data_IF_809717532480
#
_entry.id   IF_809717532480
#
_cell.length_a   1.000
_cell.length_b   1.000
_cell.length_c   1.000
_cell.angle_alpha   90.00
_cell.angle_beta   90.00
_cell.angle_gamma   90.00
#
_symmetry.space_group_name_H-M   'P 1'
#
loop_
_entity.id
_entity.type
_entity.pdbx_description
1 polymer ?
#
# COMPACT_ATOMS: atom_id res chain seq x y z
N UNK A 1 17.44 -27.81 -14.39
CA UNK A 1 17.08 -26.60 -13.39
C UNK A 1 16.41 -26.95 -12.28
N UNK A 2 16.97 -26.83 -10.81
CA UNK A 2 16.17 -27.91 -9.91
C UNK A 2 16.05 -26.51 -9.02
N UNK A 3 14.53 -25.93 -8.89
CA UNK A 3 14.44 -25.43 -7.82
C UNK A 3 14.55 -25.58 -6.46
N UNK A 4 15.61 -24.86 -5.56
CA UNK A 4 15.49 -25.24 -4.57
C UNK A 4 14.24 -24.52 -3.17
N UNK A 5 13.63 -25.17 -2.65
CA UNK A 5 12.36 -24.46 -2.09
C UNK A 5 13.06 -23.61 -0.85
N UNK A 6 12.05 -22.55 -0.95
CA UNK A 6 12.19 -21.47 0.14
C UNK A 6 12.51 -22.00 1.69
N UNK A 7 13.72 -21.37 2.26
CA UNK A 7 13.92 -21.96 3.45
C UNK A 7 13.62 -21.10 4.60
N UNK A 8 12.60 -21.58 5.62
CA UNK A 8 12.55 -20.82 6.53
C UNK A 8 13.53 -20.41 7.84
N UNK A 9 14.49 -19.78 7.81
CA UNK A 9 14.68 -19.37 8.73
C UNK A 9 13.89 -19.21 10.24
N UNK A 10 14.07 -19.46 11.02
CA UNK A 10 13.60 -19.69 12.88
C UNK A 10 13.23 -18.30 13.15
N UNK A 11 13.38 -17.26 12.48
CA UNK A 11 13.91 -15.87 13.23
C UNK A 11 12.81 -14.96 12.33
N UNK A 12 11.53 -14.65 11.99
CA UNK A 12 10.65 -13.77 10.97
C UNK A 12 11.40 -13.40 9.68
N UNK A 13 12.07 -14.49 9.18
CA UNK A 13 12.46 -14.29 7.36
C UNK A 13 12.39 -15.09 6.79
N UNK A 14 11.93 -15.37 5.36
CA UNK A 14 11.74 -16.39 4.38
C UNK A 14 12.94 -15.99 3.57
N UNK A 15 13.61 -16.68 3.42
CA UNK A 15 14.83 -16.64 1.43
C UNK A 15 14.12 -17.55 0.82
N UNK A 16 14.11 -17.20 -0.18
CA UNK A 16 13.22 -17.54 -1.57
C UNK A 16 15.02 -17.75 -2.21
N UNK A 17 15.50 -18.71 -3.28
CA UNK A 17 16.46 -19.19 -3.57
C UNK A 17 16.03 -19.21 -5.43
N UNK A 18 16.00 -18.67 -6.13
CA UNK A 18 15.71 -19.01 -7.47
C UNK A 18 16.55 -19.41 -8.10
N UNK A 19 17.53 -19.04 -8.50
CA UNK A 19 18.93 -19.30 -8.83
C UNK A 19 20.01 -19.04 -7.79
N UNK A 20 21.45 -19.69 -8.00
CA UNK A 20 23.02 -19.34 -7.66
C UNK A 20 23.05 -17.53 -7.35
N UNK A 21 22.48 -16.75 -8.61
CA UNK A 21 22.75 -15.49 -8.89
C UNK A 21 21.25 -14.84 -8.37
N UNK A 22 20.36 -15.20 -8.30
CA UNK A 22 18.50 -14.51 -7.56
C UNK A 22 18.02 -14.99 -6.35
N UNK A 23 18.01 -14.34 -5.37
CA UNK A 23 17.44 -14.75 -3.95
C UNK A 23 16.10 -13.44 -3.69
N UNK A 24 15.10 -14.12 -3.03
CA UNK A 24 14.16 -12.86 -2.49
C UNK A 24 14.54 -13.25 -0.99
N UNK A 25 14.69 -12.37 0.07
CA UNK A 25 14.49 -12.46 1.20
C UNK A 25 12.82 -11.49 1.82
N UNK A 26 12.60 -12.14 2.36
CA UNK A 26 11.29 -11.48 3.15
C UNK A 26 11.40 -11.44 4.99
N UNK A 27 11.20 -10.20 5.22
CA UNK A 27 11.28 -10.35 6.90
C UNK A 27 9.88 -9.73 7.59
N UNK A 28 9.78 -10.34 8.54
CA UNK A 28 8.60 -10.43 9.27
C UNK A 28 8.96 -9.81 10.61
N UNK A 29 7.61 -9.01 11.03
CA UNK A 29 7.66 -8.67 12.75
C UNK A 29 6.78 -9.97 13.68
N UNK A 30 6.89 -9.96 14.84
CA UNK A 30 5.98 -11.12 15.67
C UNK A 30 5.16 -11.22 15.78
N UNK A 31 4.66 -10.26 14.78
CA UNK A 31 2.86 -10.82 14.02
C UNK A 31 2.97 -11.34 13.20
N UNK A 32 3.97 -12.05 12.68
CA UNK A 32 4.10 -12.71 11.36
C UNK A 32 3.56 -11.82 10.37
N UNK A 33 3.84 -10.22 10.14
CA UNK A 33 3.20 -9.89 8.88
C UNK A 33 4.74 -9.03 8.37
N UNK A 34 4.23 -8.99 6.95
CA UNK A 34 6.05 -8.78 6.27
C UNK A 34 6.07 -7.23 6.69
N UNK A 35 7.44 -6.77 6.57
CA UNK A 35 8.19 -5.71 7.04
C UNK A 35 9.20 -5.20 6.12
N UNK A 36 9.61 -6.22 5.44
CA UNK A 36 10.51 -6.23 4.11
C UNK A 36 10.71 -7.14 3.20
N UNK A 37 10.77 -6.58 1.90
CA UNK A 37 11.11 -7.72 0.78
C UNK A 37 12.60 -7.14 0.35
N UNK A 38 13.18 -7.93 -0.39
CA UNK A 38 14.50 -7.48 -1.14
C UNK A 38 14.49 -8.61 -2.39
N UNK A 39 15.26 -7.87 -3.03
CA UNK A 39 14.67 -8.86 -4.63
C UNK A 39 16.09 -8.62 -5.73
N UNK A 40 17.09 -9.58 -5.74
CA UNK A 40 18.16 -9.13 -6.86
C UNK A 40 18.95 -10.28 -6.37
N UNK A 41 20.56 -9.88 -7.29
CA UNK A 41 21.59 -10.70 -7.05
C UNK A 41 22.62 -10.27 -5.43
N UNK A 42 22.55 -11.03 -4.56
CA UNK A 42 23.82 -11.35 -3.38
C UNK A 42 24.95 -10.82 -3.94
N UNK A 43 25.43 -9.09 -3.15
CA UNK A 43 24.82 -8.68 -2.66
C UNK A 43 24.09 -7.80 -2.67
N UNK A 44 24.16 -7.26 -4.06
CA UNK A 44 23.63 -5.90 -4.71
C UNK A 44 22.25 -6.00 -4.98
N UNK A 45 21.29 -6.26 -4.11
CA UNK A 45 19.72 -5.78 -4.33
C UNK A 45 19.64 -5.00 -5.23
N UNK A 46 18.76 -5.55 -6.31
CA UNK A 46 18.31 -3.93 -7.53
C UNK A 46 17.00 -3.92 -7.18
N UNK A 47 16.28 -4.58 -6.32
CA UNK A 47 14.87 -4.09 -5.95
C UNK A 47 14.55 -4.27 -4.23
N UNK A 48 13.88 -3.38 -3.61
CA UNK A 48 13.50 -3.45 -2.24
C UNK A 48 12.55 -2.68 -1.73
N UNK A 49 11.18 -3.27 -0.97
CA UNK A 49 10.18 -2.45 -0.29
C UNK A 49 10.08 -2.86 1.22
N UNK A 50 9.88 -1.75 1.54
CA UNK A 50 9.20 -2.00 3.60
C UNK A 50 7.78 -1.98 3.27
N UNK A 51 7.62 -2.11 4.27
CA UNK A 51 6.11 -2.51 5.12
C UNK A 51 6.34 -1.60 6.96
N UNK A 52 5.38 -0.89 7.34
CA UNK A 52 5.29 -0.57 8.42
C UNK A 52 3.76 -0.74 8.42
N UNK A 53 3.07 -1.35 9.88
CA UNK A 53 1.23 -1.49 10.54
C UNK A 53 1.11 -0.91 11.20
N UNK A 54 -0.27 -0.57 11.69
CA UNK A 54 -0.82 -0.26 13.03
C UNK A 54 -1.27 -1.36 13.59
N UNK A 55 -1.58 -1.09 15.04
CA UNK A 55 -1.74 -2.23 16.04
C UNK A 55 -3.01 -3.25 15.35
N UNK A 56 -4.15 -2.54 14.29
CA UNK A 56 -4.59 -3.30 13.11
C UNK A 56 -4.38 -4.37 12.31
N UNK A 57 -3.41 -3.84 11.73
CA UNK A 57 -2.55 -4.86 10.33
C UNK A 57 -2.73 -3.89 9.53
N UNK A 58 -3.26 -2.73 9.65
CA UNK A 58 -3.31 -1.89 8.03
C UNK A 58 -2.05 -1.63 7.87
N UNK A 59 -1.28 -1.63 6.70
CA UNK A 59 -0.27 -1.01 5.97
C UNK A 59 -0.05 0.61 6.35
N UNK A 60 0.62 1.14 7.15
CA UNK A 60 0.92 2.48 7.57
C UNK A 60 1.87 3.09 6.58
N UNK A 61 2.92 2.51 6.23
CA UNK A 61 4.01 2.49 5.09
C UNK A 61 4.13 1.58 3.89
N UNK A 62 4.03 2.18 2.55
CA UNK A 62 4.30 0.93 1.91
C UNK A 62 5.15 1.62 1.07
N UNK A 63 6.65 1.32 1.30
CA UNK A 63 7.70 1.83 0.10
C UNK A 63 7.96 3.38 0.46
N UNK A 64 7.94 3.39 1.64
CA UNK A 64 8.00 5.19 2.14
C UNK A 64 7.15 5.91 2.00
N UNK A 65 5.82 5.60 1.24
CA UNK A 65 4.38 6.06 1.26
C UNK A 65 3.78 6.25 2.54
N UNK A 66 3.12 6.96 3.00
CA UNK A 66 2.66 7.32 4.47
C UNK A 66 1.15 7.06 4.31
N UNK A 67 -0.07 5.81 4.52
CA UNK A 67 -1.14 5.76 3.88
C UNK A 67 -1.80 6.52 5.58
N UNK A 68 -2.95 6.75 5.07
CA UNK A 68 -4.10 7.83 5.97
C UNK A 68 -5.17 7.08 5.79
N UNK A 69 -5.65 6.64 6.85
CA UNK A 69 -6.91 6.11 7.08
C UNK A 69 -8.14 6.61 8.16
N UNK A 70 -9.30 7.00 7.54
CA UNK A 70 -10.14 7.60 8.24
C UNK A 70 -10.53 6.93 9.83
N UNK A 71 -10.31 7.69 11.10
CA UNK A 71 -10.30 6.94 12.52
C UNK A 71 -11.75 7.48 13.38
N UNK A 72 -11.90 6.49 14.20
CA UNK A 72 -13.08 6.91 15.05
C UNK A 72 -12.18 8.03 15.66
N UNK A 73 -12.96 8.10 17.05
CA UNK A 73 -13.17 8.96 18.26
C UNK A 73 -11.90 8.27 19.12
N UNK A 74 -12.05 7.16 19.18
CA UNK A 74 -10.89 6.50 19.94
C UNK A 74 -9.22 5.82 19.23
N UNK A 75 -9.21 6.77 17.61
CA UNK A 75 -8.47 6.65 16.99
C UNK A 75 -7.62 5.45 16.10
N UNK A 76 -9.22 3.99 16.65
CA UNK A 76 -9.25 3.17 15.49
C UNK A 76 -9.71 3.30 14.64
N UNK A 77 -9.04 2.76 13.26
CA UNK A 77 -9.53 2.70 12.08
C UNK A 77 -10.81 2.50 11.97
N UNK A 78 -12.33 3.81 11.56
CA UNK A 78 -13.43 3.48 11.38
C UNK A 78 -14.00 2.53 10.49
N UNK A 79 -12.61 2.46 9.21
CA UNK A 79 -12.62 1.53 8.38
C UNK A 79 -11.46 1.27 7.77
N UNK A 80 -11.32 -0.06 6.94
CA UNK A 80 -10.18 -0.63 6.85
C UNK A 80 -9.95 0.29 5.38
N UNK A 81 -9.91 1.38 5.09
CA UNK A 81 -10.24 2.47 3.49
C UNK A 81 -9.17 3.26 3.73
N UNK A 82 -8.25 3.50 2.89
CA UNK A 82 -7.02 4.86 3.02
C UNK A 82 -8.49 5.64 1.91
N UNK A 83 -8.19 6.77 3.23
CA UNK A 83 -8.42 8.29 2.34
C UNK A 83 -7.57 9.27 1.57
N UNK A 84 -6.36 9.09 2.18
CA UNK A 84 -5.47 9.29 1.41
C UNK A 84 -4.03 9.21 1.55
N UNK A 85 -2.70 9.43 0.93
CA UNK A 85 -1.32 9.48 1.24
C UNK A 85 -0.95 10.62 1.89
N UNK A 86 0.96 10.27 1.98
CA UNK A 86 1.73 11.35 2.04
C UNK A 86 1.75 12.09 0.37
N UNK A 87 1.97 11.24 -0.83
CA UNK A 87 1.81 12.10 -1.96
C UNK A 87 0.59 12.67 -2.58
N UNK A 88 -0.01 13.07 -1.05
CA UNK A 88 -1.15 13.84 -1.84
C UNK A 88 -2.47 13.13 -2.37
N UNK A 89 -2.46 11.87 -2.65
CA UNK A 89 -3.21 11.11 -3.46
C UNK A 89 -4.79 11.22 -2.11
N UNK A 90 -5.94 11.60 -2.75
CA UNK A 90 -6.27 11.24 -1.79
C UNK A 90 -8.21 10.40 -2.75
N UNK A 91 -9.05 9.65 -1.41
CA UNK A 91 -9.80 8.83 -2.38
C UNK A 91 -11.11 9.30 -1.47
N UNK A 92 -12.14 9.00 -2.02
CA UNK A 92 -13.59 9.31 -2.15
C UNK A 92 -14.47 7.93 -1.33
N UNK A 93 -14.92 7.31 -0.73
CA UNK A 93 -15.80 6.40 -0.82
C UNK A 93 -17.47 6.90 -0.31
N UNK A 94 -18.81 6.41 -0.96
CA UNK A 94 -19.71 6.22 -0.12
C UNK A 94 -20.11 5.74 0.98
N UNK A 95 -21.26 5.90 1.64
CA UNK A 95 -21.62 5.31 2.65
C UNK A 95 -21.68 3.33 2.80
N UNK A 96 -21.83 2.65 1.66
CA UNK A 96 -21.89 1.56 1.31
C UNK A 96 -20.26 0.93 1.67
N UNK A 97 -19.60 1.69 1.06
CA UNK A 97 -17.85 1.93 0.95
C UNK A 97 -17.70 1.65 -0.63
N UNK A 98 -18.46 1.97 -1.36
CA UNK A 98 -17.63 1.70 -3.00
C UNK A 98 -16.66 2.96 -3.65
N UNK A 99 -15.54 2.78 -3.85
CA UNK A 99 -14.77 4.10 -3.96
C UNK A 99 -15.51 4.75 -4.86
N UNK A 100 -15.53 6.44 -4.43
CA UNK A 100 -16.31 7.11 -5.62
C UNK A 100 -15.01 8.20 -6.01
N UNK A 101 -14.06 8.30 -5.52
CA UNK A 101 -13.01 9.35 -5.90
C UNK A 101 -11.45 8.21 -6.10
N UNK A 102 -10.58 8.97 -6.75
CA UNK A 102 -9.44 8.51 -6.42
C UNK A 102 -8.32 9.52 -7.75
N UNK A 103 -7.25 9.68 -7.37
CA UNK A 103 -6.46 10.76 -8.25
C UNK A 103 -7.16 10.29 -9.58
N UNK A 104 -7.34 11.49 -10.27
CA UNK A 104 -6.89 11.72 -11.17
C UNK A 104 -9.18 11.05 -11.81
N UNK A 105 -9.81 10.02 -11.32
CA UNK A 105 -11.00 9.31 -11.42
C UNK A 105 -12.30 9.64 -10.37
N UNK A 106 -13.42 9.46 -10.95
CA UNK A 106 -14.37 9.60 -10.14
C UNK A 106 -15.23 8.13 -10.61
N UNK A 107 -16.07 8.07 -9.77
CA UNK A 107 -16.70 6.82 -10.33
C UNK A 107 -18.62 6.88 -9.53
N UNK A 108 -18.75 5.95 -10.36
CA UNK A 108 -20.51 5.90 -9.85
C UNK A 108 -20.91 4.33 -10.20
N UNK A 109 -21.73 3.62 -8.77
CA UNK A 109 -22.12 2.95 -8.53
C UNK A 109 -23.81 3.06 -8.74
N UNK A 110 -24.33 1.54 -9.16
CA UNK A 110 -25.89 1.51 -9.19
C UNK A 110 -26.16 1.27 -7.59
N UNK A 111 -27.21 1.17 -7.45
CA UNK A 111 -28.18 0.27 -5.90
C UNK A 111 -27.60 -0.91 -5.57
N UNK A 112 -26.83 -1.84 -6.57
CA UNK A 112 -26.76 -3.35 -6.33
C UNK A 112 -25.02 -3.20 -6.49
N UNK A 113 -24.16 -2.33 -6.45
CA UNK A 113 -22.67 -1.85 -5.85
C UNK A 113 -22.34 -2.30 -7.70
N UNK A 114 -23.05 -2.15 -8.28
CA UNK A 114 -22.33 -2.20 -9.61
C UNK A 114 -21.99 -1.41 -10.13
N UNK A 115 -20.54 -1.04 -10.76
CA UNK A 115 -19.76 0.39 -11.26
C UNK A 115 -20.64 0.77 -12.74
N UNK A 116 -20.95 2.16 -12.79
CA UNK A 116 -22.23 2.10 -13.97
C UNK A 116 -21.55 3.68 -14.85
N UNK A 117 -20.13 4.05 -13.69
CA UNK A 117 -19.43 4.94 -14.50
C UNK A 117 -18.06 4.88 -14.23
N UNK A 118 -17.49 5.63 -14.63
CA UNK A 118 -16.12 5.60 -14.74
C UNK A 118 -15.86 7.39 -15.73
N UNK A 119 -15.09 8.43 -14.91
CA UNK A 119 -14.75 9.68 -15.29
C UNK A 119 -13.08 9.48 -15.44
N UNK A 120 -12.47 9.87 -16.53
CA UNK A 120 -11.01 10.41 -16.11
C UNK A 120 -11.65 12.09 -15.19
N UNK A 121 -10.47 13.04 -14.53
CA UNK A 121 -10.94 14.01 -14.19
C UNK A 121 -9.47 14.52 -14.49
N UNK A 122 -10.02 15.76 -15.56
CA UNK A 122 -8.93 16.65 -16.16
C UNK A 122 -7.44 16.75 -14.50
N UNK A 123 -6.55 16.57 -14.78
CA UNK A 123 -5.12 16.40 -13.96
C UNK A 123 -5.51 17.70 -13.26
N UNK A 124 -5.53 17.81 -12.01
CA UNK A 124 -5.48 19.43 -11.08
C UNK A 124 -4.52 20.14 -11.50
N UNK A 125 -4.61 21.27 -11.70
CA UNK A 125 -3.70 22.24 -12.18
C UNK A 125 -3.19 22.55 -10.72
N UNK A 126 -1.25 22.15 -10.25
CA UNK A 126 -0.87 22.75 -9.04
C UNK A 126 -1.72 24.18 -9.18
N UNK A 127 -1.93 24.08 -7.18
CA UNK A 127 -2.75 25.24 -7.06
C UNK A 127 -1.38 26.56 -6.42
N UNK A 128 -1.58 27.53 -7.05
CA UNK A 128 -0.63 28.35 -7.11
C UNK A 128 -0.89 29.18 -5.56
N UNK A 129 -0.07 28.65 -4.66
CA UNK A 129 -0.42 29.84 -3.35
C UNK A 129 -0.07 31.04 -3.81
N UNK A 130 -0.86 31.97 -3.61
CA UNK A 130 -0.57 33.04 -3.92
C UNK A 130 -0.52 33.98 -2.64
N UNK A 131 0.80 33.88 -1.89
CA UNK A 131 0.72 34.51 -0.96
C UNK A 131 0.44 35.97 -1.35
N UNK A 132 -0.51 36.39 -0.78
CA UNK A 132 -0.79 38.03 -0.36
C UNK A 132 -0.03 38.23 1.07
N UNK A 133 1.09 39.18 0.68
CA UNK A 133 1.84 39.66 1.84
C UNK A 133 0.97 41.62 1.55
#
# INVERSE_FOLDING_TARGET
MTHRGATTAGSGQITDNYDAAYTTQYYYDDYNRLTGAYAGPIPNWTWSRSYAHDPWGNITNLAGVTQNYATNTSGAPATNRVIGDSTGAAFGYDQAGNMTSAPGWSYACDGANRLIRLQDLPAQAPMLLTATG
#
